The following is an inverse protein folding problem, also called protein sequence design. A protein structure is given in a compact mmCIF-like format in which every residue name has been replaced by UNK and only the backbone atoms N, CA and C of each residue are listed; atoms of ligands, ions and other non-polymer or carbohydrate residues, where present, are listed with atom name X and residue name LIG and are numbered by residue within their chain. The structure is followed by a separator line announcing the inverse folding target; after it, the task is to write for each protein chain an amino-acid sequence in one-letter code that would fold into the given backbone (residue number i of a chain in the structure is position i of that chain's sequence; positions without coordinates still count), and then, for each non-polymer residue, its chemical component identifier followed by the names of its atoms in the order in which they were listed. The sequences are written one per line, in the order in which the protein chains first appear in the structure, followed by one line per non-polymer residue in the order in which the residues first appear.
data_IF_755055182201
#
_entry.id   IF_755055182201
#
_cell.length_a   1.000
_cell.length_b   1.000
_cell.length_c   1.000
_cell.angle_alpha   90.00
_cell.angle_beta   90.00
_cell.angle_gamma   90.00
#
_symmetry.space_group_name_H-M   'P 1'
#
loop_
_entity.id
_entity.type
_entity.pdbx_description
1 polymer ?
#
# COMPACT_ATOMS: atom_id res chain seq x y z
N UNK A 1 13.91 -17.12 18.97
CA UNK A 1 13.82 -16.90 16.82
C UNK A 1 12.81 -15.57 16.70
N UNK A 2 13.32 -14.72 16.39
CA UNK A 2 12.33 -13.64 16.35
C UNK A 2 11.79 -13.48 15.07
N UNK A 3 10.47 -13.26 14.94
CA UNK A 3 9.80 -13.35 13.77
C UNK A 3 9.93 -12.73 12.66
N UNK A 4 9.60 -12.60 11.43
CA UNK A 4 9.88 -12.05 10.34
C UNK A 4 9.20 -10.72 10.70
N UNK A 5 9.92 -9.36 10.25
CA UNK A 5 9.25 -8.17 10.45
C UNK A 5 8.66 -7.96 8.97
N UNK A 6 7.69 -7.23 9.08
CA UNK A 6 7.18 -6.76 7.37
C UNK A 6 8.10 -5.99 6.53
N UNK A 7 8.08 -5.66 5.69
CA UNK A 7 8.64 -5.01 4.82
C UNK A 7 7.89 -4.24 4.56
N UNK A 8 8.51 -2.62 4.33
CA UNK A 8 7.66 -1.63 3.56
C UNK A 8 8.27 -1.17 2.43
N UNK A 9 7.28 -0.70 1.73
CA UNK A 9 8.48 0.10 0.35
C UNK A 9 7.10 1.22 0.33
N UNK A 10 7.94 2.42 -0.03
CA UNK A 10 7.25 3.89 -0.24
C UNK A 10 7.94 4.32 -1.03
N UNK A 11 7.05 4.94 -2.09
CA UNK A 11 7.19 6.10 -3.34
C UNK A 11 7.77 7.29 -3.47
N UNK A 12 8.82 7.95 -4.07
CA UNK A 12 8.81 9.21 -3.72
C UNK A 12 7.85 10.42 -3.61
N UNK A 13 6.47 9.96 -4.28
CA UNK A 13 5.20 11.09 -3.66
C UNK A 13 5.06 11.11 -2.84
N UNK A 14 5.48 9.70 -1.99
CA UNK A 14 4.76 9.83 -0.16
C UNK A 14 5.81 10.30 0.53
N UNK A 15 6.36 11.11 0.40
CA UNK A 15 7.45 11.80 1.29
C UNK A 15 6.68 13.44 1.64
N UNK A 16 6.73 14.12 0.47
CA UNK A 16 6.37 14.83 0.47
C UNK A 16 4.85 15.25 0.88
N UNK A 17 4.20 14.20 0.48
CA UNK A 17 3.03 14.21 0.45
C UNK A 17 2.21 14.29 2.23
N UNK A 18 0.84 15.48 2.17
CA UNK A 18 0.06 15.59 3.44
C UNK A 18 -1.32 15.50 2.72
N UNK A 19 -1.66 13.70 2.73
CA UNK A 19 -2.97 13.66 2.17
C UNK A 19 -3.76 13.69 3.01
N UNK A 20 -5.25 14.29 3.05
CA UNK A 20 -6.43 14.44 3.40
C UNK A 20 -6.91 12.97 3.57
N UNK A 21 -6.91 11.89 2.74
CA UNK A 21 -7.70 10.71 2.58
C UNK A 21 -6.25 9.89 2.28
N UNK A 22 -6.70 8.32 3.29
CA UNK A 22 -6.27 7.40 2.55
C UNK A 22 -7.02 6.19 2.25
N UNK A 23 -5.93 5.44 1.09
CA UNK A 23 -7.07 4.44 0.78
C UNK A 23 -6.59 3.04 0.96
N UNK A 24 -7.10 2.19 1.79
CA UNK A 24 -6.72 1.08 2.23
C UNK A 24 -6.79 -0.01 1.66
N UNK A 25 -6.07 -0.96 1.01
CA UNK A 25 -6.12 -2.25 0.02
C UNK A 25 -5.69 -3.24 1.39
N UNK A 26 -6.22 -4.25 1.99
CA UNK A 26 -5.50 -5.21 2.14
C UNK A 26 -5.90 -6.26 1.09
N UNK A 27 -4.69 -7.26 0.85
CA UNK A 27 -5.12 -8.16 -0.45
C UNK A 27 -3.71 -9.75 0.39
N UNK A 28 -4.70 -10.59 0.08
CA UNK A 28 -4.26 -11.93 -0.11
C UNK A 28 -4.45 -13.30 -0.94
N UNK A 29 -3.21 -13.61 -1.73
CA UNK A 29 -3.21 -14.14 -2.78
C UNK A 29 -3.98 -14.07 -4.55
N UNK A 30 -4.74 -12.47 -4.17
CA UNK A 30 -5.15 -11.94 -5.50
C UNK A 30 -4.16 -10.75 -5.95
N UNK A 31 -4.29 -10.24 -6.86
CA UNK A 31 -3.43 -9.69 -7.69
C UNK A 31 -3.70 -7.92 -7.87
N UNK A 32 -3.66 -6.76 -7.00
CA UNK A 32 -3.65 -5.49 -7.26
C UNK A 32 -3.66 -5.07 -8.11
N UNK A 33 -2.74 -5.42 -9.29
CA UNK A 33 -2.03 -4.01 -10.06
C UNK A 33 -2.75 -3.61 -10.60
N UNK A 34 -3.90 -4.08 -11.49
CA UNK A 34 -4.87 -3.45 -12.15
C UNK A 34 -5.67 -2.39 -11.48
N UNK A 35 -6.36 -2.42 -10.28
CA UNK A 35 -6.54 -1.48 -9.35
C UNK A 35 -5.64 -0.48 -8.85
N UNK A 36 -4.36 -0.90 -8.68
CA UNK A 36 -3.01 -0.01 -8.60
C UNK A 36 -3.05 1.12 -10.09
N UNK A 37 -2.91 0.43 -10.83
CA UNK A 37 -3.50 1.55 -11.88
C UNK A 37 -4.45 2.25 -12.68
N UNK A 38 -5.75 1.97 -11.86
CA UNK A 38 -6.86 2.64 -12.72
C UNK A 38 -6.51 4.23 -11.28
N UNK A 39 -6.63 3.33 -10.25
CA UNK A 39 -6.11 4.73 -8.90
C UNK A 39 -5.00 5.61 -9.05
N UNK A 40 -4.33 5.17 -9.86
CA UNK A 40 -3.03 6.23 -10.10
C UNK A 40 -2.94 7.16 -11.47
N UNK A 41 -4.25 6.82 -12.52
CA UNK A 41 -4.74 7.30 -12.99
C UNK A 41 -5.72 8.94 -13.01
N UNK A 42 -6.09 8.32 -11.68
CA UNK A 42 -6.31 9.44 -11.32
C UNK A 42 -5.77 10.57 -10.61
N UNK A 43 -4.52 10.38 -10.38
CA UNK A 43 -3.46 11.48 -9.41
C UNK A 43 -3.58 12.79 -9.69
N UNK A 44 -3.80 13.19 -11.09
CA UNK A 44 -3.70 14.74 -11.61
C UNK A 44 -5.35 14.85 -11.19
N UNK A 45 -6.32 14.35 -10.94
CA UNK A 45 -7.62 14.75 -10.42
C UNK A 45 -7.97 14.87 -8.90
N UNK A 46 -6.65 14.16 -7.90
CA UNK A 46 -6.56 14.45 -6.53
C UNK A 46 -5.87 15.36 -6.00
N UNK A 47 -5.24 15.74 -6.56
CA UNK A 47 -3.66 16.90 -6.61
C UNK A 47 -3.23 16.71 -5.22
N UNK A 48 -2.32 15.48 -4.99
CA UNK A 48 -1.75 14.80 -3.86
C UNK A 48 -2.79 15.03 -2.90
N UNK A 49 -4.01 15.23 -2.46
CA UNK A 49 -4.87 14.77 -1.10
C UNK A 49 -5.11 13.66 -0.87
N UNK A 50 -4.78 12.29 -1.91
CA UNK A 50 -5.04 11.31 -1.83
C UNK A 50 -3.73 10.15 -1.39
N UNK A 51 -3.32 9.42 -0.79
CA UNK A 51 -2.91 7.95 -0.61
C UNK A 51 -3.10 6.96 -1.09
N UNK A 52 -2.31 5.85 -1.19
CA UNK A 52 -2.49 4.82 -1.23
C UNK A 52 -1.80 3.67 -0.25
N UNK A 53 -2.41 3.30 0.75
CA UNK A 53 -1.78 2.18 1.20
C UNK A 53 -2.12 0.03 0.77
N UNK A 54 -1.25 -0.26 0.46
CA UNK A 54 -1.59 -1.46 0.07
C UNK A 54 -0.44 -2.54 1.36
N UNK A 55 -1.38 -3.41 1.69
CA UNK A 55 -1.19 -4.79 2.68
C UNK A 55 -1.26 -6.04 1.80
N UNK A 56 -0.02 -6.52 1.56
CA UNK A 56 -0.25 -7.98 1.10
C UNK A 56 -0.15 -8.76 2.54
N UNK A 57 -1.13 -9.68 2.87
CA UNK A 57 -1.15 -10.53 4.09
C UNK A 57 -0.72 -11.52 4.41
N UNK A 58 0.67 -11.51 3.51
CA UNK A 58 1.67 -13.11 3.68
C UNK A 58 1.10 -13.80 2.32
N UNK A 59 1.13 -13.17 1.18
CA UNK A 59 0.80 -14.15 -0.22
C UNK A 59 1.66 -15.06 -0.27
N UNK A 60 2.99 -14.87 -0.07
CA UNK A 60 4.25 -15.64 -0.46
C UNK A 60 4.59 -15.83 -1.35
N UNK A 61 4.23 -14.90 -2.68
CA UNK A 61 4.75 -14.93 -4.01
C UNK A 61 5.85 -13.72 -4.54
N UNK A 62 6.77 -13.99 -4.49
CA UNK A 62 8.20 -13.20 -4.49
C UNK A 62 7.95 -12.45 -6.32
N UNK A 63 7.40 -13.06 -6.70
CA UNK A 63 7.29 -12.44 -8.14
C UNK A 63 6.35 -11.13 -8.04
N UNK A 64 4.98 -11.77 -7.78
CA UNK A 64 3.84 -10.82 -7.29
C UNK A 64 4.62 -9.86 -6.62
N UNK A 65 5.30 -10.14 -5.38
CA UNK A 65 6.04 -9.05 -4.21
C UNK A 65 6.93 -8.07 -5.44
N UNK A 66 7.86 -8.81 -6.29
CA UNK A 66 8.43 -7.95 -7.35
C UNK A 66 8.09 -6.73 -8.57
N UNK A 67 6.63 -7.38 -8.78
CA UNK A 67 6.00 -6.57 -9.89
C UNK A 67 5.15 -5.35 -8.95
N UNK A 68 4.87 -5.51 -8.00
CA UNK A 68 4.04 -4.58 -6.94
C UNK A 68 5.00 -3.31 -6.55
N UNK A 69 6.11 -4.19 -6.16
CA UNK A 69 7.06 -2.79 -5.76
C UNK A 69 7.57 -2.05 -6.68
N UNK A 70 7.99 -2.57 -7.90
CA UNK A 70 8.26 -1.80 -8.98
C UNK A 70 7.03 -0.28 -9.69
N UNK A 71 5.71 -1.19 -9.34
CA UNK A 71 4.58 -0.49 -9.38
C UNK A 71 4.53 0.71 -8.93
N UNK A 72 4.60 0.71 -7.47
CA UNK A 72 4.30 1.31 -6.70
C UNK A 72 5.52 2.54 -6.36
N UNK A 73 6.68 2.15 -6.97
CA UNK A 73 7.85 3.02 -7.17
C UNK A 73 7.47 4.14 -8.50
N UNK A 74 7.16 3.54 -9.17
CA UNK A 74 6.44 4.18 -10.55
C UNK A 74 5.26 5.16 -10.50
N UNK A 75 4.27 4.51 -8.92
CA UNK A 75 2.73 5.58 -9.12
C UNK A 75 3.28 7.14 -9.37
N UNK A 76 2.11 8.09 -9.61
CA UNK A 76 2.48 9.50 -8.95
C UNK A 76 1.77 9.72 -8.08
N UNK A 77 0.93 8.74 -7.58
CA UNK A 77 -0.10 8.97 -6.17
C UNK A 77 0.90 8.94 -4.98
N UNK A 78 1.18 9.10 -3.95
CA UNK A 78 1.76 8.86 -2.58
C UNK A 78 1.10 7.64 -2.89
N UNK A 79 2.51 6.38 -2.32
CA UNK A 79 1.97 4.95 -2.38
C UNK A 79 2.87 4.38 -1.24
N UNK A 80 2.11 3.58 -0.30
CA UNK A 80 3.32 2.38 0.13
C UNK A 80 2.68 1.11 0.05
N UNK A 81 3.45 0.68 -0.24
CA UNK A 81 3.47 -1.23 0.46
C UNK A 81 3.97 -1.65 1.31
N UNK A 82 2.92 -2.40 2.30
CA UNK A 82 3.69 -3.33 3.52
C UNK A 82 3.17 -4.88 2.71
N UNK A 83 4.48 -5.70 3.15
CA UNK A 83 4.61 -7.03 2.72
C UNK A 83 4.76 -7.68 4.20
N UNK A 84 3.43 -8.34 4.51
CA UNK A 84 3.76 -9.35 6.04
C UNK A 84 3.99 -11.04 5.39
N UNK A 85 5.27 -11.39 5.77
CA UNK A 85 5.72 -12.72 6.02
C UNK A 85 4.99 -13.46 6.30
N UNK A 86 3.50 -13.18 6.57
CA UNK A 86 3.00 -14.44 7.23
C UNK A 86 1.50 -13.97 7.16
N UNK A 87 0.19 -14.39 6.91
CA UNK A 87 -0.87 -14.28 7.33
C UNK A 87 -1.29 -13.84 8.62
N UNK A 88 -1.99 -12.91 8.97
CA UNK A 88 -2.06 -12.11 10.31
C UNK A 88 -3.74 -11.98 10.36
N UNK A 89 -4.30 -12.24 9.65
CA UNK A 89 -6.16 -12.25 9.13
C UNK A 89 -6.37 -10.43 9.17
N UNK A 90 -7.54 -10.57 9.01
CA UNK A 90 -7.91 -9.30 8.23
C UNK A 90 -8.32 -8.62 9.36
N UNK A 91 -8.31 -8.48 10.50
CA UNK A 91 -8.73 -7.63 11.54
C UNK A 91 -6.95 -7.10 11.71
N UNK A 92 -6.08 -7.68 12.17
CA UNK A 92 -4.88 -7.34 12.62
C UNK A 92 -4.22 -6.83 11.01
N UNK A 93 -4.88 -6.86 10.03
CA UNK A 93 -3.98 -6.44 8.41
C UNK A 93 -4.52 -5.03 8.41
N UNK A 94 -5.92 -4.60 8.93
CA UNK A 94 -6.69 -3.23 9.17
C UNK A 94 -6.30 -2.42 9.56
N UNK A 95 -6.14 -3.10 10.85
CA UNK A 95 -5.41 -2.34 11.94
C UNK A 95 -4.05 -2.00 11.78
N UNK A 96 -3.12 -2.59 10.72
CA UNK A 96 -2.03 -2.04 10.50
C UNK A 96 -1.67 -0.80 9.47
N UNK A 97 -2.54 -1.14 8.46
CA UNK A 97 -3.20 -0.26 7.38
C UNK A 97 -3.54 1.29 8.07
N UNK A 98 -4.76 1.16 8.65
CA UNK A 98 -4.85 2.54 10.03
C UNK A 98 -3.91 2.98 10.64
N UNK A 99 -2.93 2.04 11.38
CA UNK A 99 -1.99 2.72 11.95
C UNK A 99 -0.58 3.44 11.03
N UNK A 100 -1.14 2.66 9.38
CA UNK A 100 0.13 3.38 8.53
C UNK A 100 -0.78 4.59 7.59
N UNK A 101 -1.73 4.44 7.57
CA UNK A 101 -2.63 5.62 7.01
C UNK A 101 -2.04 7.14 8.04
N UNK A 102 -2.08 8.42 7.04
CA UNK A 102 -1.89 9.11 7.48
C UNK A 102 -2.87 10.86 6.78
N UNK A 103 -3.76 10.31 6.31
CA UNK A 103 -5.04 11.02 6.29
C UNK A 103 -5.69 11.47 7.30
N UNK A 104 -5.59 12.61 7.01
CA UNK A 104 -6.48 13.41 8.56
C UNK A 104 -8.14 13.19 8.29
N UNK A 105 -8.56 12.22 8.91
CA UNK A 105 -10.21 11.94 8.72
C UNK A 105 -10.73 13.50 8.55
N UNK A 106 -11.23 14.19 7.77
CA UNK A 106 -12.48 15.14 7.94
C UNK A 106 -13.09 15.67 8.99
#
# INVERSE_FOLDING_TARGET
MTAPKAKITDNAARKAARPAVSVLIPFLRDDPAELLQLLDEEAASVDGAVEIIVLDDGTADADLTARLIAQIKAMALPARLITLPANEGRAIGRNRLASAARGGSL
#
